data_IF_973299773179
#
_entry.id   IF_973299773179
#
_cell.length_a   1.000
_cell.length_b   1.000
_cell.length_c   1.000
_cell.angle_alpha   90.00
_cell.angle_beta   90.00
_cell.angle_gamma   90.00
#
_symmetry.space_group_name_H-M   'P 1'
#
loop_
_entity.id
_entity.type
_entity.pdbx_description
1 polymer ?
#
# COMPACT_ATOMS: atom_id res chain seq x y z
N UNK A 1 18.33 -17.35 -5.42
CA UNK A 1 17.62 -16.61 -6.00
C UNK A 1 16.90 -17.54 -6.78
N UNK A 2 15.31 -18.00 -6.63
CA UNK A 2 14.61 -18.30 -8.03
C UNK A 2 14.59 -17.09 -9.53
N UNK A 3 14.84 -17.27 -10.56
CA UNK A 3 14.63 -16.93 -11.63
C UNK A 3 13.23 -17.16 -12.78
N UNK A 4 13.02 -16.19 -13.03
CA UNK A 4 11.50 -16.23 -14.63
C UNK A 4 11.79 -15.53 -15.78
N UNK A 5 11.95 -16.43 -16.70
CA UNK A 5 11.37 -15.62 -18.52
C UNK A 5 10.11 -15.49 -18.41
N UNK A 6 10.17 -13.88 -18.66
CA UNK A 6 8.75 -13.58 -19.75
C UNK A 6 8.87 -13.28 -20.70
N UNK A 7 8.14 -13.87 -21.54
CA UNK A 7 7.80 -13.62 -22.66
C UNK A 7 5.80 -13.05 -23.16
N UNK A 8 6.67 -11.91 -23.92
CA UNK A 8 5.66 -11.15 -24.05
C UNK A 8 4.83 -11.17 -25.94
N UNK A 9 5.60 -11.82 -26.55
CA UNK A 9 5.47 -12.39 -28.11
C UNK A 9 4.10 -12.61 -28.75
N UNK A 10 3.05 -13.15 -28.09
CA UNK A 10 1.50 -13.18 -28.23
C UNK A 10 0.66 -13.25 -26.98
N UNK A 11 0.20 -11.48 -27.09
CA UNK A 11 -0.83 -11.40 -26.54
C UNK A 11 -2.27 -11.29 -27.01
N UNK A 12 -3.11 -11.59 -26.07
CA UNK A 12 -4.43 -11.89 -25.94
C UNK A 12 -5.14 -11.07 -25.04
N UNK A 13 -6.33 -10.85 -25.96
CA UNK A 13 -7.06 -9.90 -24.65
C UNK A 13 -7.82 -10.55 -23.62
N UNK A 14 -7.61 -10.01 -22.61
CA UNK A 14 -8.29 -10.30 -20.97
C UNK A 14 -8.79 -9.68 -20.26
N UNK A 15 -9.96 -10.53 -19.54
CA UNK A 15 -10.22 -9.60 -18.38
C UNK A 15 -9.76 -9.67 -16.81
N UNK A 16 -9.13 -8.54 -16.59
CA UNK A 16 -7.45 -9.22 -15.57
C UNK A 16 -8.71 -8.93 -14.17
N UNK A 17 -8.39 -9.41 -13.27
CA UNK A 17 -8.99 -9.70 -11.41
C UNK A 17 -7.47 -8.66 -10.82
N UNK A 18 -7.62 -7.73 -10.38
CA UNK A 18 -6.58 -7.31 -9.05
C UNK A 18 -7.23 -8.01 -7.64
N UNK A 19 -6.35 -8.33 -6.96
CA UNK A 19 -6.54 -8.67 -5.60
C UNK A 19 -7.64 -7.41 -4.41
N UNK A 20 -7.77 -8.41 -3.77
CA UNK A 20 -8.75 -7.12 -2.89
C UNK A 20 -7.72 -6.29 -2.49
N UNK A 21 -8.06 -5.08 -2.20
CA UNK A 21 -7.12 -3.99 -1.69
C UNK A 21 -6.68 -3.85 -0.27
N UNK A 22 -4.92 -4.22 -0.35
CA UNK A 22 -4.51 -4.38 0.93
C UNK A 22 -4.89 -3.16 1.64
N UNK A 23 -4.79 -2.01 1.31
CA UNK A 23 -4.77 -0.92 1.95
C UNK A 23 -5.76 -0.99 2.85
N UNK A 24 -7.17 -1.15 2.05
CA UNK A 24 -8.24 -1.01 2.18
C UNK A 24 -8.79 -2.06 3.61
N UNK A 25 -8.41 -3.39 2.93
CA UNK A 25 -8.40 -4.48 3.83
C UNK A 25 -8.04 -4.27 5.28
N UNK A 26 -6.67 -3.90 5.17
CA UNK A 26 -6.10 -3.24 6.96
C UNK A 26 -7.05 -2.93 7.85
N UNK A 27 -7.80 -1.81 7.55
CA UNK A 27 -8.67 -0.82 7.84
C UNK A 27 -9.96 -1.46 8.23
N UNK A 28 -10.43 -2.19 7.13
CA UNK A 28 -11.86 -3.04 7.25
C UNK A 28 -11.46 -4.44 8.23
N UNK A 29 -10.21 -4.71 8.55
CA UNK A 29 -10.01 -5.66 9.34
C UNK A 29 -10.23 -4.92 11.02
N UNK A 30 -8.81 -3.82 11.27
CA UNK A 30 -9.64 -3.34 12.94
C UNK A 30 -10.76 -2.93 12.90
N UNK A 31 -11.68 -1.98 11.94
CA UNK A 31 -12.86 -1.73 12.06
C UNK A 31 -13.61 -2.56 12.71
N UNK A 32 -14.00 -3.80 11.31
CA UNK A 32 -14.33 -4.96 12.03
C UNK A 32 -14.44 -6.06 13.39
N UNK A 33 -12.93 -5.53 13.75
CA UNK A 33 -12.46 -5.92 14.58
C UNK A 33 -13.22 -5.26 16.23
N UNK A 34 -13.12 -4.22 16.07
CA UNK A 34 -13.39 -2.69 17.09
C UNK A 34 -15.11 -2.85 17.29
N UNK A 35 -15.76 -3.14 15.95
CA UNK A 35 -17.25 -2.52 15.62
C UNK A 35 -17.87 -4.18 16.24
N UNK A 36 -17.19 -5.30 16.36
CA UNK A 36 -18.13 -6.46 16.76
C UNK A 36 -18.55 -7.33 15.41
N UNK A 37 -18.07 -6.81 13.74
CA UNK A 37 -18.29 -7.40 12.44
C UNK A 37 -17.27 -8.61 11.93
N UNK A 38 -16.66 -9.05 13.26
CA UNK A 38 -15.15 -9.97 12.75
C UNK A 38 -16.10 -11.20 12.76
N UNK A 39 -15.49 -12.39 12.33
CA UNK A 39 -14.45 -11.93 11.22
C UNK A 39 -14.87 -11.36 9.92
N UNK A 40 -14.49 -10.78 8.68
CA UNK A 40 -14.90 -10.17 7.61
C UNK A 40 -15.63 -11.59 6.58
N UNK A 41 -16.62 -11.26 5.95
CA UNK A 41 -17.11 -12.18 5.25
C UNK A 41 -16.81 -12.25 4.25
N UNK A 42 -16.23 -11.69 3.47
CA UNK A 42 -15.33 -10.85 2.39
C UNK A 42 -13.90 -11.38 2.21
N UNK A 43 -13.74 -11.28 3.00
CA UNK A 43 -12.34 -11.70 3.23
C UNK A 43 -12.03 -13.58 3.32
N UNK A 44 -12.76 -14.17 3.74
CA UNK A 44 -12.91 -15.69 4.18
C UNK A 44 -13.86 -15.98 3.02
N UNK A 45 -14.48 -15.09 2.07
CA UNK A 45 -14.71 -15.44 0.54
C UNK A 45 -13.50 -15.62 -0.51
N UNK A 46 -12.60 -14.90 -0.34
CA UNK A 46 -11.05 -15.15 -0.79
C UNK A 46 -10.45 -15.77 -1.10
N UNK A 47 -9.91 -17.23 -1.92
CA UNK A 47 -9.30 -17.99 -1.44
C UNK A 47 -7.96 -17.12 -0.45
N UNK A 48 -7.40 -17.95 0.06
CA UNK A 48 -6.15 -17.69 1.34
C UNK A 48 -4.97 -17.28 0.29
N UNK A 49 -4.64 -18.29 -0.53
CA UNK A 49 -3.58 -18.17 -1.71
C UNK A 49 -3.88 -16.87 -2.22
N UNK A 50 -4.87 -16.30 -2.29
CA UNK A 50 -5.11 -14.92 -3.04
C UNK A 50 -5.08 -13.49 -2.35
N UNK A 51 -4.87 -13.57 -0.49
CA UNK A 51 -5.19 -12.54 0.18
C UNK A 51 -3.51 -12.34 0.37
N UNK A 52 -3.03 -10.94 0.08
CA UNK A 52 -1.78 -10.26 0.29
C UNK A 52 -1.60 -10.52 1.46
N UNK A 53 -0.11 -10.88 2.09
CA UNK A 53 0.80 -11.34 2.85
C UNK A 53 0.76 -10.52 3.94
N UNK A 54 0.35 -8.99 3.64
CA UNK A 54 0.50 -8.04 5.11
C UNK A 54 -1.22 -8.48 5.49
N UNK A 55 -1.88 -8.67 4.67
CA UNK A 55 -3.47 -9.35 5.44
C UNK A 55 -3.61 -10.57 6.30
N UNK A 56 -2.68 -11.31 6.18
CA UNK A 56 -2.70 -12.36 6.72
C UNK A 56 -1.93 -11.83 8.62
N UNK A 57 -0.62 -11.54 8.33
CA UNK A 57 0.10 -10.79 9.24
C UNK A 57 -0.92 -9.93 10.15
N UNK A 58 -1.73 -8.82 9.37
CA UNK A 58 -2.74 -7.87 10.12
C UNK A 58 -3.47 -9.03 10.94
N UNK A 59 -4.29 -9.58 10.15
CA UNK A 59 -5.08 -10.53 10.83
C UNK A 59 -5.10 -11.61 11.94
N UNK A 60 -3.63 -12.23 12.02
CA UNK A 60 -3.18 -13.37 13.15
C UNK A 60 -3.13 -11.80 14.21
N UNK A 61 -2.71 -10.60 14.05
CA UNK A 61 -2.30 -9.91 15.33
C UNK A 61 -3.57 -9.41 15.95
N UNK A 62 -4.80 -9.26 15.07
CA UNK A 62 -6.04 -8.94 16.08
C UNK A 62 -6.51 -9.95 16.14
N UNK A 63 -6.11 -10.93 15.63
CA UNK A 63 -6.51 -12.77 16.71
C UNK A 63 -5.83 -12.66 18.17
N UNK A 64 -4.42 -12.41 18.42
CA UNK A 64 -3.90 -12.22 19.01
C UNK A 64 -4.35 -11.39 20.06
N UNK A 65 -5.16 -10.06 19.66
CA UNK A 65 -5.53 -9.30 20.83
C UNK A 65 -7.11 -9.65 21.09
N UNK A 66 -7.86 -10.63 20.51
CA UNK A 66 -9.04 -11.09 21.14
C UNK A 66 -8.54 -11.99 22.14
N UNK A 67 -7.44 -12.88 22.21
CA UNK A 67 -7.51 -13.68 23.47
C UNK A 67 -7.71 -13.13 24.50
N UNK A 68 -8.05 -13.40 25.68
CA UNK A 68 -7.87 -13.22 26.69
C UNK A 68 -6.23 -12.61 27.40
N UNK A 69 -6.37 -11.86 28.51
CA UNK A 69 -5.25 -11.26 29.10
C UNK A 69 -4.29 -12.78 29.73
N UNK A 70 -3.20 -12.36 29.48
CA UNK A 70 -2.18 -13.47 29.81
C UNK A 70 -0.57 -13.69 29.83
N UNK A 71 0.03 -14.29 29.39
CA UNK A 71 1.32 -14.05 29.29
C UNK A 71 1.97 -13.32 27.86
N UNK A 72 2.93 -13.18 27.60
CA UNK A 72 3.72 -12.22 26.41
C UNK A 72 3.53 -13.21 25.70
N UNK A 73 2.60 -12.47 23.98
CA UNK A 73 2.69 -13.32 22.97
C UNK A 73 3.23 -13.04 22.16
N UNK A 74 4.47 -13.15 21.21
CA UNK A 74 4.93 -12.73 20.29
C UNK A 74 3.82 -12.86 19.05
N UNK A 75 4.14 -11.38 17.96
CA UNK A 75 3.44 -11.15 17.04
C UNK A 75 4.86 -10.98 15.99
N UNK A 76 4.70 -11.69 14.83
CA UNK A 76 5.54 -11.74 14.13
C UNK A 76 4.96 -10.70 12.73
N UNK A 77 5.73 -9.36 11.95
CA UNK A 77 5.13 -8.93 11.14
C UNK A 77 5.75 -8.83 9.58
N UNK A 78 6.82 -9.88 9.65
CA UNK A 78 6.99 -9.91 8.76
C UNK A 78 8.22 -8.61 8.30
N UNK A 79 8.21 -8.16 7.08
CA UNK A 79 8.32 -7.16 6.28
C UNK A 79 7.97 -5.95 6.52
N UNK A 80 6.08 -6.60 6.89
CA UNK A 80 4.99 -5.71 7.11
C UNK A 80 4.80 -4.09 7.48
N UNK A 81 5.15 -2.80 7.11
CA UNK A 81 5.60 -1.61 7.75
C UNK A 81 4.11 -0.80 7.91
N UNK A 82 3.19 -1.33 7.15
CA UNK A 82 1.67 -0.54 7.61
C UNK A 82 0.89 -1.85 8.70
N UNK A 83 0.70 -3.21 8.49
CA UNK A 83 0.49 -3.87 9.77
C UNK A 83 0.89 -3.93 11.00
N UNK A 84 2.85 -3.61 11.06
CA UNK A 84 2.80 -3.21 12.12
C UNK A 84 2.71 -2.12 12.95
N UNK A 85 2.72 -0.94 12.07
CA UNK A 85 2.20 0.47 12.84
C UNK A 85 0.95 0.45 13.07
N UNK A 86 0.19 -0.42 12.48
CA UNK A 86 -1.69 -0.29 12.83
C UNK A 86 -1.57 -1.39 14.34
N UNK A 87 -1.21 -2.52 14.02
CA UNK A 87 -0.86 -3.55 15.01
C UNK A 87 -0.46 -3.21 16.68
N UNK A 88 0.80 -2.27 16.44
CA UNK A 88 1.47 -1.66 17.30
C UNK A 88 0.58 -0.38 18.33
N UNK A 89 -0.48 0.21 17.30
CA UNK A 89 -1.36 0.67 17.98
C UNK A 89 -2.34 0.75 18.32
N UNK A 90 -3.01 -0.40 17.91
CA UNK A 90 -4.42 -1.35 18.26
C UNK A 90 -3.72 -2.23 19.76
N UNK A 91 -2.89 -2.76 19.70
CA UNK A 91 -1.87 -3.37 20.99
C UNK A 91 -1.85 -2.52 21.87
N UNK A 92 -1.34 -1.30 21.98
CA UNK A 92 -1.17 -0.73 22.85
C UNK A 92 -2.37 0.15 23.96
N UNK A 93 -3.73 0.66 22.72
CA UNK A 93 -5.04 1.29 23.05
C UNK A 93 -6.03 -0.03 23.59
N UNK A 94 -5.66 -1.54 23.26
CA UNK A 94 -6.29 -2.44 24.30
C UNK A 94 -5.93 -2.91 25.08
N UNK A 95 -6.77 -2.68 26.16
CA UNK A 95 -6.32 -3.02 27.48
C UNK A 95 -5.98 -4.51 27.86
N UNK A 96 -5.24 -4.93 29.08
CA UNK A 96 -4.87 -6.52 29.30
C UNK A 96 -3.82 -7.05 28.41
N UNK A 97 -3.54 -6.05 27.16
CA UNK A 97 -2.65 -6.46 26.11
C UNK A 97 -1.35 -6.44 26.57
N UNK A 98 -0.10 -7.77 26.38
CA UNK A 98 1.09 -7.85 27.00
C UNK A 98 1.45 -8.37 25.47
N UNK A 99 2.25 -7.99 24.60
CA UNK A 99 3.03 -8.45 23.11
C UNK A 99 3.83 -8.28 22.90
N UNK A 100 5.07 -8.99 23.08
CA UNK A 100 6.59 -8.38 21.79
C UNK A 100 6.05 -9.01 20.20
N UNK A 101 6.03 -7.80 19.46
CA UNK A 101 6.05 -7.12 18.03
C UNK A 101 7.74 -7.37 17.58
N UNK A 102 8.01 -8.39 16.64
CA UNK A 102 9.02 -8.78 15.69
C UNK A 102 8.64 -8.85 14.21
N UNK A 103 9.96 -8.63 13.58
CA UNK A 103 9.77 -8.61 12.11
C UNK A 103 11.00 -8.51 11.38
N UNK A 104 11.28 -8.79 10.12
CA UNK A 104 12.73 -8.52 9.33
C UNK A 104 13.81 -7.63 9.99
N UNK A 105 14.66 -7.56 9.48
CA UNK A 105 15.78 -6.89 10.17
C UNK A 105 15.92 -5.08 8.97
N UNK A 106 14.55 -5.52 8.37
CA UNK A 106 14.87 -4.38 7.45
C UNK A 106 13.81 -3.76 7.80
N UNK A 107 12.28 -4.27 8.72
CA UNK A 107 11.52 -3.68 9.34
C UNK A 107 11.66 -3.26 10.43
N UNK A 108 12.11 -3.56 11.30
CA UNK A 108 13.43 -2.82 12.09
C UNK A 108 14.05 -1.58 11.99
N UNK A 109 14.41 -1.09 10.79
CA UNK A 109 15.42 -0.54 10.35
C UNK A 109 14.43 0.87 9.62
N UNK A 110 13.17 0.38 9.49
CA UNK A 110 12.31 1.93 8.97
C UNK A 110 12.06 2.98 10.40
N UNK A 111 11.84 3.82 10.03
CA UNK A 111 11.16 5.02 11.09
C UNK A 111 10.31 4.65 11.49
N UNK A 112 9.88 3.81 12.95
CA UNK A 112 8.99 4.43 14.16
C UNK A 112 8.73 5.14 15.38
N UNK A 113 10.10 5.84 15.70
CA UNK A 113 10.07 6.44 16.73
C UNK A 113 9.07 7.29 17.04
N UNK A 114 8.64 8.51 15.70
CA UNK A 114 7.77 9.33 16.14
C UNK A 114 6.04 8.56 16.34
N UNK A 115 6.28 7.40 16.33
CA UNK A 115 4.67 6.74 15.89
C UNK A 115 4.71 6.23 17.64
N UNK A 116 6.05 6.10 18.23
CA UNK A 116 6.21 5.46 19.50
C UNK A 116 6.44 6.94 20.75
N UNK A 117 6.77 7.88 20.35
CA UNK A 117 6.55 9.09 21.21
C UNK A 117 5.06 9.25 21.21
N UNK A 118 4.56 9.37 19.95
CA UNK A 118 3.12 9.47 20.13
C UNK A 118 2.02 8.62 21.13
N UNK A 119 2.46 7.41 21.02
CA UNK A 119 1.99 6.68 21.90
C UNK A 119 2.00 6.92 23.03
N UNK A 120 3.31 7.09 23.67
CA UNK A 120 3.97 7.18 24.92
C UNK A 120 3.20 8.65 25.67
N UNK A 121 3.37 9.59 24.47
CA UNK A 121 2.39 11.02 24.85
C UNK A 121 1.61 11.04 25.95
N UNK A 122 0.74 10.46 24.76
CA UNK A 122 -1.05 10.24 25.03
C UNK A 122 -1.10 9.62 25.79
N UNK A 123 -0.44 7.98 25.92
CA UNK A 123 -1.03 6.95 26.98
C UNK A 123 -0.20 6.64 27.97
N UNK A 124 1.01 7.57 28.19
CA UNK A 124 1.76 7.17 29.40
C UNK A 124 2.99 6.34 29.56
N UNK A 125 4.21 6.55 29.99
CA UNK A 125 5.35 5.93 29.43
C UNK A 125 5.03 3.69 30.10
N UNK A 126 4.57 3.59 30.44
CA UNK A 126 3.81 2.87 30.96
C UNK A 126 3.60 1.44 29.72
N UNK A 127 2.84 2.36 28.87
CA UNK A 127 1.62 1.50 27.61
C UNK A 127 2.85 1.01 26.54
N UNK A 128 4.17 1.27 26.16
CA UNK A 128 5.32 1.13 25.47
C UNK A 128 6.47 1.09 26.39
N UNK A 129 6.55 -0.49 26.28
CA UNK A 129 8.45 -0.56 26.77
C UNK A 129 9.10 -0.71 25.40
N UNK A 130 9.78 -0.16 25.64
CA UNK A 130 10.98 -0.49 24.48
C UNK A 130 12.17 -0.59 25.63
N UNK A 131 12.52 -2.11 24.99
CA UNK A 131 13.83 -2.44 25.46
C UNK A 131 15.10 -1.12 25.31
N UNK A 132 15.65 -0.86 26.64
CA UNK A 132 16.67 0.12 26.45
C UNK A 132 17.46 -0.34 25.59
N UNK A 133 17.95 0.88 24.93
CA UNK A 133 19.05 0.74 23.76
C UNK A 133 18.96 -0.17 22.41
N UNK A 134 17.82 -0.89 22.63
CA UNK A 134 16.71 -1.65 21.40
C UNK A 134 15.23 -1.62 21.38
N UNK A 135 15.52 -0.66 20.25
CA UNK A 135 14.22 -0.38 19.51
C UNK A 135 13.32 -1.49 19.12
N UNK A 136 14.47 -3.16 18.73
CA UNK A 136 13.47 -4.02 18.40
C UNK A 136 13.85 -5.14 19.18
N UNK A 137 13.19 -6.16 19.24
CA UNK A 137 11.70 -6.29 19.09
C UNK A 137 11.24 -5.06 19.99
N UNK A 138 9.97 -4.91 19.68
CA UNK A 138 9.03 -4.33 20.70
C UNK A 138 8.05 -4.95 21.46
N UNK A 139 8.03 -4.54 23.03
CA UNK A 139 7.05 -4.68 23.56
C UNK A 139 6.15 -3.97 24.14
N UNK A 140 4.96 -4.40 24.09
CA UNK A 140 3.41 -3.31 24.16
C UNK A 140 2.94 -4.04 25.08
N UNK A 141 3.11 -3.24 26.34
CA UNK A 141 1.79 -3.41 27.75
C UNK A 141 1.01 -2.27 27.33
N UNK A 142 -0.09 -2.77 27.46
CA UNK A 142 -0.88 -1.66 27.29
C UNK A 142 -1.43 -1.24 28.80
N UNK A 143 -1.72 0.11 28.84
CA UNK A 143 -2.05 0.67 30.58
C UNK A 143 -3.46 0.62 30.34
N UNK A 144 -3.68 0.66 31.83
CA UNK A 144 -5.31 0.43 32.40
C UNK A 144 -5.96 1.75 32.12
N UNK A 145 -5.24 2.82 31.94
CA UNK A 145 -5.75 4.36 32.08
C UNK A 145 -5.03 4.72 30.83
N UNK A 146 -5.65 5.77 29.94
CA UNK A 146 -4.98 6.84 29.24
C UNK A 146 -4.80 8.52 29.66
N UNK A 147 -3.91 8.91 29.29
CA UNK A 147 -3.92 10.32 29.39
C UNK A 147 -4.70 11.29 28.88
N UNK A 148 -3.95 12.63 27.94
CA UNK A 148 -4.78 13.64 26.86
C UNK A 148 -5.30 12.61 25.51
N UNK A 149 -6.13 12.63 25.25
CA UNK A 149 -7.29 11.87 24.33
C UNK A 149 -6.70 12.90 22.99
N UNK A 150 -5.38 13.17 22.93
CA UNK A 150 -4.60 13.78 21.54
C UNK A 150 -3.26 12.94 21.59
N UNK A 151 -3.15 12.30 20.24
CA UNK A 151 -1.84 12.08 19.74
C UNK A 151 -1.28 13.43 18.46
N UNK A 152 -0.49 13.54 19.28
CA UNK A 152 0.52 14.56 18.20
C UNK A 152 1.67 13.20 17.13
N UNK A 153 1.74 13.70 15.94
CA UNK A 153 2.78 13.09 15.34
C UNK A 153 3.00 13.70 14.00
N UNK A 154 4.50 13.48 13.47
CA UNK A 154 5.01 14.77 12.55
C UNK A 154 4.16 14.08 10.94
N UNK A 155 3.93 14.97 10.10
CA UNK A 155 3.53 14.49 8.68
C UNK A 155 4.46 13.90 7.50
N UNK A 156 5.50 14.68 7.65
CA UNK A 156 6.39 14.37 6.66
C UNK A 156 6.94 13.06 6.30
N UNK A 157 7.44 12.11 7.42
CA UNK A 157 7.85 10.97 7.18
C UNK A 157 6.76 9.99 6.81
N UNK A 158 5.83 10.07 7.32
CA UNK A 158 4.72 8.82 6.76
C UNK A 158 3.44 9.17 6.95
N UNK A 159 2.25 8.98 6.02
CA UNK A 159 0.74 9.05 6.34
C UNK A 159 0.51 8.12 7.54
N UNK A 160 1.11 6.56 7.21
CA UNK A 160 0.67 5.14 8.33
C UNK A 160 0.99 5.82 9.85
N UNK A 161 1.84 6.72 10.28
CA UNK A 161 1.37 7.26 11.57
C UNK A 161 0.25 7.86 12.04
N UNK A 162 -0.54 8.64 11.21
CA UNK A 162 -1.77 9.50 11.31
C UNK A 162 -2.93 8.66 10.99
N UNK A 163 -2.70 7.53 9.69
CA UNK A 163 -3.54 6.88 9.60
C UNK A 163 -3.80 5.50 11.11
N UNK A 164 -2.48 4.64 11.57
CA UNK A 164 -2.84 3.85 12.75
C UNK A 164 -3.13 4.63 13.47
N UNK A 165 -2.81 5.66 14.00
CA UNK A 165 -3.28 6.54 15.37
C UNK A 165 -5.07 7.04 15.26
N UNK A 166 -5.40 7.22 14.22
CA UNK A 166 -6.73 7.45 13.58
C UNK A 166 -7.47 5.89 14.07
N UNK A 167 -7.04 4.89 13.73
CA UNK A 167 -7.75 3.77 13.98
C UNK A 167 -7.49 3.48 15.52
N UNK A 168 -6.55 4.02 16.57
CA UNK A 168 -6.46 4.05 17.45
C UNK A 168 -7.64 5.10 18.04
N UNK A 169 -7.64 5.92 17.47
CA UNK A 169 -8.99 7.44 17.98
C UNK A 169 -10.49 6.04 18.05
N UNK A 170 -10.52 5.41 17.32
CA UNK A 170 -11.88 4.98 17.06
C UNK A 170 -11.98 3.79 18.13
N UNK A 171 -10.72 2.98 18.60
CA UNK A 171 -11.15 2.11 19.90
C UNK A 171 -11.61 2.69 21.13
N UNK A 172 -10.34 3.97 21.11
CA UNK A 172 -10.28 4.55 22.42
C UNK A 172 -11.65 5.15 22.29
N UNK A 173 -12.82 5.78 21.44
CA UNK A 173 -13.45 6.41 21.74
C UNK A 173 -15.18 5.51 22.19
N UNK A 174 -14.80 3.93 21.37
CA UNK A 174 -15.94 2.98 21.78
C UNK A 174 -15.41 2.63 23.21
N UNK A 175 -14.76 2.85 23.64
CA UNK A 175 -14.20 2.43 25.06
C UNK A 175 -14.22 3.39 26.19
N UNK A 176 -14.18 5.09 25.97
CA UNK A 176 -13.84 5.51 27.02
C UNK A 176 -15.44 6.54 26.38
N UNK A 177 -16.20 6.35 25.52
CA UNK A 177 -17.54 7.47 25.27
C UNK A 177 -16.81 8.91 25.00
N UNK A 178 -15.85 9.30 24.54
CA UNK A 178 -14.95 10.90 24.24
C UNK A 178 -14.25 10.87 23.09
N UNK A 179 -14.25 12.21 22.99
CA UNK A 179 -13.75 12.25 21.11
C UNK A 179 -12.38 12.09 21.59
N UNK A 180 -11.24 11.54 20.12
CA UNK A 180 -9.84 11.22 20.66
C UNK A 180 -9.54 11.38 19.15
N UNK A 181 -8.93 12.67 19.34
CA UNK A 181 -8.20 13.42 17.82
C UNK A 181 -6.33 12.71 17.84
N UNK A 182 -6.30 12.98 16.20
CA UNK A 182 -4.84 13.13 15.68
C UNK A 182 -4.34 14.20 15.74
N UNK A 183 -3.28 15.14 15.83
CA UNK A 183 -2.84 16.33 15.52
C UNK A 183 -1.46 16.44 14.52
N UNK A 184 -1.50 16.53 12.89
CA UNK A 184 -0.79 16.21 12.14
C UNK A 184 0.17 17.46 12.59
N UNK A 185 1.62 17.64 12.72
CA UNK A 185 2.43 18.43 12.66
C UNK A 185 3.45 18.69 11.37
N UNK A 186 3.17 20.10 10.74
CA UNK A 186 3.90 20.35 9.59
C UNK A 186 3.12 19.52 8.63
N UNK A 187 3.69 19.60 7.10
CA UNK A 187 3.30 19.21 6.05
C UNK A 187 2.61 17.82 5.88
N UNK A 188 2.14 17.30 5.77
CA UNK A 188 1.52 15.60 5.48
C UNK A 188 1.70 15.04 4.04
N UNK A 189 2.72 14.01 4.32
CA UNK A 189 3.18 13.60 3.25
C UNK A 189 2.05 12.26 2.84
N UNK A 190 1.50 11.79 1.53
CA UNK A 190 0.73 10.88 1.25
C UNK A 190 -0.56 11.05 1.79
N UNK A 191 -1.10 12.02 1.63
CA UNK A 191 -2.08 12.47 2.76
C UNK A 191 -3.38 11.36 2.00
N UNK A 192 -3.81 11.27 0.78
CA UNK A 192 -4.66 10.29 0.81
C UNK A 192 -4.81 8.84 1.11
N UNK A 193 -3.55 8.41 2.14
CA UNK A 193 -3.91 6.76 2.54
C UNK A 193 -4.17 7.66 4.54
N UNK A 194 -4.34 8.89 4.28
CA UNK A 194 -5.11 9.44 5.53
C UNK A 194 -6.37 9.13 5.06
N UNK A 195 -6.77 10.21 4.31
CA UNK A 195 -8.16 10.21 3.66
C UNK A 195 -8.67 8.60 3.55
N UNK A 196 -8.15 7.98 3.12
CA UNK A 196 -8.72 6.53 3.10
C UNK A 196 -9.26 6.01 4.27
N UNK A 197 -8.35 6.45 5.20
CA UNK A 197 -8.54 5.68 6.76
C UNK A 197 -10.11 6.31 7.29
N UNK A 198 -10.14 7.59 6.65
CA UNK A 198 -11.71 9.26 6.99
C UNK A 198 -12.73 8.09 6.76
N UNK A 199 -12.25 7.71 5.37
CA UNK A 199 -13.21 7.27 4.23
C UNK A 199 -13.71 6.13 4.98
N UNK A 200 -12.93 4.90 5.57
CA UNK A 200 -13.38 3.59 6.13
C UNK A 200 -14.05 3.77 7.22
N UNK A 201 -13.55 4.93 8.24
CA UNK A 201 -14.40 5.06 9.30
C UNK A 201 -15.11 5.19 9.28
N UNK A 202 -16.07 6.35 8.17
CA UNK A 202 -17.34 6.95 7.92
C UNK A 202 -18.10 5.80 7.65
N UNK A 203 -17.55 4.62 6.87
CA UNK A 203 -18.12 4.10 6.32
C UNK A 203 -18.58 2.23 7.24
N UNK A 204 -17.32 2.77 8.71
CA UNK A 204 -17.72 1.94 9.75
C UNK A 204 -18.97 2.48 10.36
N UNK A 205 -18.94 3.96 10.55
CA UNK A 205 -20.41 4.47 10.93
C UNK A 205 -19.70 5.06 12.22
N UNK A 206 -18.35 5.67 12.18
CA UNK A 206 -17.41 6.99 13.27
C UNK A 206 -17.60 7.93 12.26
N UNK A 207 -18.18 9.25 13.38
CA UNK A 207 -18.09 10.41 12.64
C UNK A 207 -16.37 11.00 12.96
N UNK A 208 -15.73 11.39 11.75
CA UNK A 208 -14.68 11.97 12.01
C UNK A 208 -14.95 13.35 11.70
N UNK A 209 -14.79 14.57 12.55
CA UNK A 209 -14.33 16.17 12.37
C UNK A 209 -12.81 16.31 11.62
N UNK A 210 -13.06 16.63 10.76
CA UNK A 210 -11.74 17.39 10.37
C UNK A 210 -11.09 18.89 10.26
N UNK A 211 -10.25 19.56 10.74
CA UNK A 211 -9.94 20.82 10.95
C UNK A 211 -8.40 21.27 10.75
N UNK A 212 -8.25 21.77 9.64
CA UNK A 212 -6.75 22.50 9.95
C UNK A 212 -5.14 21.27 10.23
N UNK A 213 -5.41 20.25 9.75
CA UNK A 213 -4.41 19.11 10.45
C UNK A 213 -4.72 18.20 11.69
N UNK A 214 -6.15 18.38 11.85
CA UNK A 214 -6.80 17.66 12.99
C UNK A 214 -7.90 16.94 12.63
N UNK A 215 -7.72 15.84 12.96
CA UNK A 215 -8.75 14.47 12.88
C UNK A 215 -9.21 14.48 14.50
N UNK A 216 -10.47 14.11 14.66
CA UNK A 216 -11.11 13.58 15.26
C UNK A 216 -12.34 12.47 15.15
N UNK A 217 -12.56 11.73 15.74
CA UNK A 217 -13.41 10.67 16.05
C UNK A 217 -14.37 11.20 17.56
N UNK A 218 -15.45 11.60 16.90
CA UNK A 218 -16.35 12.25 17.97
C UNK A 218 -17.75 11.50 18.20
N UNK A 219 -18.35 10.54 17.33
CA UNK A 219 -19.74 9.51 17.33
C UNK A 219 -19.00 8.40 16.68
N UNK A 220 -19.99 7.31 17.05
CA UNK A 220 -20.32 6.28 16.25
C UNK A 220 -21.57 5.80 16.47
N UNK A 221 -22.27 5.24 15.17
CA UNK A 221 -23.28 5.04 14.51
C UNK A 221 -23.21 3.65 13.97
N UNK A 222 -23.60 2.24 14.53
CA UNK A 222 -23.38 1.32 13.65
C UNK A 222 -24.02 1.22 12.24
N UNK A 223 -23.42 1.14 11.27
CA UNK A 223 -23.61 0.89 9.45
C UNK A 223 -25.00 -0.22 9.75
N UNK A 224 -25.52 -0.47 9.23
CA UNK A 224 -26.63 -1.37 8.22
C UNK A 224 -26.08 -1.97 7.51
N UNK A 225 -25.09 -2.24 6.89
CA UNK A 225 -23.93 -3.51 6.60
C UNK A 225 -22.49 -2.94 6.23
N UNK A 226 -22.07 -4.02 6.49
CA UNK A 226 -20.89 -4.11 6.16
C UNK A 226 -20.17 -3.97 4.80
N UNK A 227 -19.40 -3.02 4.81
CA UNK A 227 -18.71 -2.26 3.69
C UNK A 227 -18.33 -3.01 2.70
N UNK A 228 -18.41 -3.13 1.46
CA UNK A 228 -17.86 -3.73 0.41
C UNK A 228 -16.27 -3.73 0.29
N UNK A 229 -15.22 -4.58 -0.41
CA UNK A 229 -14.27 -4.61 -0.20
C UNK A 229 -13.86 -4.47 -1.72
N UNK A 230 -12.95 -3.39 -2.00
CA UNK A 230 -12.47 -3.21 -3.57
C UNK A 230 -11.67 -3.62 -3.74
N UNK A 231 -11.23 -3.46 -5.50
CA UNK A 231 -10.02 -4.00 -5.68
C UNK A 231 -8.89 -3.30 -5.47
N UNK A 232 -7.33 -3.64 -5.19
CA UNK A 232 -6.25 -2.71 -4.83
C UNK A 232 -5.70 -2.05 -6.05
N UNK A 233 -5.95 -0.91 -6.12
CA UNK A 233 -5.61 0.53 -7.05
C UNK A 233 -4.53 0.44 -7.25
N UNK A 234 -3.22 0.20 -6.57
CA UNK A 234 -2.16 -0.13 -7.10
C UNK A 234 -1.66 -1.29 -7.79
N UNK A 235 -2.28 -2.38 -7.44
CA UNK A 235 -2.07 -3.86 -8.40
C UNK A 235 -2.87 -3.43 -9.51
N UNK A 236 -3.97 -3.00 -9.65
CA UNK A 236 -5.15 -2.57 -10.71
C UNK A 236 -4.12 -1.50 -11.74
N UNK A 237 -3.00 -1.00 -11.21
CA UNK A 237 -2.11 -0.54 -12.21
C UNK A 237 -1.69 -0.77 -13.02
N UNK A 238 -0.92 -1.96 -12.86
CA UNK A 238 -0.23 -2.99 -13.37
C UNK A 238 -0.76 -3.29 -14.48
N UNK A 239 -1.97 -3.96 -13.49
CA UNK A 239 -3.34 -4.63 -14.99
C UNK A 239 -4.02 -3.55 -15.85
N UNK A 240 -3.96 -2.96 -15.48
CA UNK A 240 -4.55 -1.81 -16.58
C UNK A 240 -3.63 -1.52 -17.98
N UNK A 241 -2.68 -1.12 -17.37
CA UNK A 241 -1.53 -1.20 -18.54
C UNK A 241 -0.99 -2.02 -19.21
N UNK A 242 -1.16 -3.53 -18.85
CA UNK A 242 -1.54 -4.49 -19.18
C UNK A 242 -2.71 -4.69 -20.46
N UNK A 243 -3.70 -4.61 -19.78
CA UNK A 243 -5.39 -4.55 -20.59
C UNK A 243 -5.02 -3.37 -21.78
N UNK A 244 -3.81 -2.68 -21.29
CA UNK A 244 -4.45 -1.47 -22.71
C UNK A 244 -3.45 -2.13 -23.75
N UNK A 245 -2.44 -2.48 -23.10
CA UNK A 245 -1.57 -3.07 -24.42
C UNK A 245 -1.81 -4.36 -24.87
N UNK A 246 -2.64 -5.27 -24.38
CA UNK A 246 -3.51 -6.68 -25.44
C UNK A 246 -4.80 -6.11 -25.44
N UNK A 247 -5.48 -5.06 -24.83
CA UNK A 247 -7.31 -4.99 -25.91
C UNK A 247 -7.91 -5.34 -24.95
N UNK A 248 -7.91 -5.74 -23.76
CA UNK A 248 -8.22 -6.27 -22.24
C UNK A 248 -9.23 -5.25 -21.30
N UNK A 249 -9.29 -5.36 -20.09
CA UNK A 249 -10.30 -4.81 -18.57
C UNK A 249 -9.92 -5.40 -17.70
N UNK A 250 -10.01 -4.61 -16.79
CA UNK A 250 -9.42 -5.19 -15.68
C UNK A 250 -11.12 -4.89 -14.89
N UNK A 251 -11.53 -5.67 -13.77
CA UNK A 251 -12.86 -5.66 -13.18
C UNK A 251 -12.25 -5.06 -11.69
N UNK A 252 -13.20 -4.76 -10.67
CA UNK A 252 -13.15 -4.34 -9.38
C UNK A 252 -12.46 -3.29 -9.29
N UNK A 253 -12.70 -2.31 -10.53
CA UNK A 253 -11.87 -0.60 -10.29
C UNK A 253 -13.05 0.21 -10.05
N UNK A 254 -13.47 0.59 -8.47
CA UNK A 254 -13.95 1.30 -7.80
C UNK A 254 -13.25 2.59 -8.21
N UNK A 255 -14.11 3.27 -8.94
CA UNK A 255 -13.96 4.83 -9.08
C UNK A 255 -13.83 5.60 -8.25
N UNK A 256 -15.20 5.80 -7.21
CA UNK A 256 -15.37 6.21 -5.79
C UNK A 256 -14.58 6.32 -4.84
N UNK A 257 -13.37 4.84 -4.85
CA UNK A 257 -12.15 4.89 -3.96
C UNK A 257 -11.37 5.99 -4.03
N UNK A 258 -11.67 6.47 -2.62
CA UNK A 258 -10.38 7.33 -1.75
C UNK A 258 -8.51 7.01 -1.70
N UNK A 259 -8.67 5.43 -2.42
CA UNK A 259 -7.12 5.41 -2.88
C UNK A 259 -6.46 6.24 -3.60
N UNK A 260 -5.10 6.58 -3.21
CA UNK A 260 -4.61 7.47 -3.60
C UNK A 260 -3.99 7.45 -5.01
N UNK A 261 -3.79 6.25 -5.66
CA UNK A 261 -3.22 5.54 -6.61
C UNK A 261 -4.38 5.22 -7.67
N UNK A 262 -5.73 5.56 -7.44
CA UNK A 262 -6.62 6.04 -8.71
C UNK A 262 -6.96 7.09 -8.80
N UNK A 263 -5.52 8.07 -8.24
CA UNK A 263 -4.85 8.89 -9.49
C UNK A 263 -4.33 8.65 -11.00
N UNK A 264 -3.52 7.11 -10.97
CA UNK A 264 -3.36 6.76 -12.46
C UNK A 264 -4.25 7.42 -13.47
N UNK A 265 -5.85 7.50 -13.18
CA UNK A 265 -7.00 7.53 -14.05
C UNK A 265 -6.63 9.01 -14.79
N UNK A 266 -6.07 10.17 -13.90
CA UNK A 266 -6.26 11.44 -14.47
C UNK A 266 -4.73 11.46 -14.69
N UNK A 267 -3.34 10.66 -14.72
CA UNK A 267 -2.40 10.64 -14.84
C UNK A 267 -2.21 10.26 -16.40
N UNK A 268 -2.60 9.23 -16.90
CA UNK A 268 -2.77 8.53 -18.33
C UNK A 268 -3.76 9.93 -19.10
N UNK A 269 -4.77 10.33 -18.88
CA UNK A 269 -5.58 10.95 -19.65
C UNK A 269 -4.86 12.26 -19.70
N UNK A 270 -3.48 12.64 -18.80
CA UNK A 270 -2.63 13.94 -19.37
C UNK A 270 -1.83 13.18 -20.54
N UNK A 271 -1.54 12.12 -20.48
CA UNK A 271 -0.40 11.62 -21.46
C UNK A 271 -1.13 11.14 -22.50
N UNK A 272 -2.56 11.63 -22.78
CA UNK A 272 -3.62 11.48 -23.86
C UNK A 272 -4.23 10.06 -23.94
N UNK A 273 -4.20 9.33 -23.01
CA UNK A 273 -4.56 7.84 -23.28
C UNK A 273 -6.10 8.09 -22.57
N UNK A 274 -7.15 7.31 -22.08
CA UNK A 274 -8.33 7.22 -21.32
C UNK A 274 -8.99 6.21 -21.14
N UNK A 275 -9.11 6.29 -19.97
CA UNK A 275 -9.99 5.15 -18.70
C UNK A 275 -11.05 5.17 -18.83
N UNK A 276 -11.54 4.48 -19.60
CA UNK A 276 -13.38 3.83 -20.22
C UNK A 276 -14.18 3.03 -19.15
N UNK A 277 -14.75 3.76 -17.87
CA UNK A 277 -15.24 2.63 -16.96
C UNK A 277 -16.24 2.08 -18.10
N UNK A 278 -16.76 0.48 -18.05
CA UNK A 278 -17.82 -0.26 -18.28
C UNK A 278 -18.78 -0.68 -17.05
N UNK A 279 -19.25 -1.59 -17.45
CA UNK A 279 -20.47 -1.90 -16.30
C UNK A 279 -19.53 -2.89 -15.30
N UNK A 280 -20.07 -2.76 -13.85
CA UNK A 280 -19.72 -3.86 -12.74
C UNK A 280 -18.35 -3.71 -12.68
N UNK A 281 -18.39 -2.29 -12.06
CA UNK A 281 -16.61 -1.65 -11.72
C UNK A 281 -15.25 -2.35 -12.70
N UNK A 282 -15.64 -2.48 -14.33
CA UNK A 282 -15.17 -2.78 -14.97
C UNK A 282 -14.24 -1.12 -15.37
N UNK A 283 -12.71 -1.42 -15.75
CA UNK A 283 -12.09 -0.44 -16.47
C UNK A 283 -11.03 -0.34 -17.49
N UNK A 284 -11.29 0.41 -18.63
CA UNK A 284 -10.77 -0.14 -19.47
C UNK A 284 -9.71 0.98 -20.15
N UNK A 285 -8.58 1.14 -20.34
CA UNK A 285 -7.69 1.78 -21.36
C UNK A 285 -7.85 1.55 -22.76
N UNK A 286 -7.89 3.52 -23.15
CA UNK A 286 -7.93 3.09 -24.82
C UNK A 286 -7.43 4.25 -25.20
N UNK A 287 -6.88 4.55 -26.58
CA UNK A 287 -6.14 5.75 -27.20
C UNK A 287 -4.65 5.37 -27.43
N UNK A 288 -3.91 6.74 -27.89
CA UNK A 288 -2.68 6.31 -27.91
C UNK A 288 -2.01 7.56 -27.61
N UNK A 289 -1.18 7.52 -26.60
CA UNK A 289 -0.17 8.18 -25.87
C UNK A 289 0.57 8.91 -27.17
N UNK A 290 0.49 10.43 -25.85
CA UNK A 290 0.42 12.14 -26.84
C UNK A 290 2.22 12.79 -26.19
N UNK A 291 2.03 12.46 -25.38
CA UNK A 291 3.04 13.07 -24.34
C UNK A 291 3.62 12.18 -23.31
N UNK A 292 4.57 13.43 -22.08
CA UNK A 292 5.00 12.33 -21.25
C UNK A 292 4.01 12.87 -19.77
N UNK A 293 4.05 12.52 -19.19
CA UNK A 293 3.45 12.24 -17.82
C UNK A 293 4.15 13.03 -16.40
N UNK A 294 3.21 13.56 -15.84
CA UNK A 294 4.07 14.39 -14.22
C UNK A 294 3.59 13.56 -13.23
N UNK A 295 4.03 13.42 -11.97
CA UNK A 295 3.66 12.58 -10.86
C UNK A 295 4.67 13.13 -9.95
N UNK A 296 3.72 13.03 -8.57
CA UNK A 296 4.40 13.19 -7.31
C UNK A 296 4.55 12.51 -6.05
N UNK A 297 5.34 11.51 -5.80
CA UNK A 297 5.60 10.97 -5.08
C UNK A 297 5.24 11.63 -3.37
N UNK A 298 4.68 12.69 -3.03
CA UNK A 298 3.80 13.01 -2.02
C UNK A 298 2.13 12.64 -1.97
N UNK A 299 2.01 12.37 -3.61
CA UNK A 299 0.29 12.27 -3.84
C UNK A 299 0.49 10.80 -4.12
N UNK A 300 0.79 10.20 -4.57
CA UNK A 300 0.81 8.89 -5.10
C UNK A 300 1.93 8.17 -5.04
N UNK A 301 3.03 7.67 -4.03
CA UNK A 301 4.39 6.76 -3.61
C UNK A 301 4.38 5.26 -4.50
N UNK A 302 3.15 5.07 -4.29
CA UNK A 302 3.30 3.82 -4.46
C UNK A 302 2.64 3.60 -6.26
N UNK A 303 2.56 4.55 -6.61
CA UNK A 303 1.87 4.02 -8.18
C UNK A 303 3.22 4.64 -9.01
N UNK A 304 4.65 5.29 -8.28
CA UNK A 304 5.76 6.12 -9.18
C UNK A 304 6.35 5.11 -10.03
N UNK A 305 6.39 3.76 -9.49
CA UNK A 305 7.04 2.59 -10.24
C UNK A 305 5.96 2.10 -11.21
N UNK A 306 4.86 1.70 -11.46
CA UNK A 306 3.85 1.89 -12.37
C UNK A 306 3.85 2.54 -13.45
N UNK A 307 4.12 4.09 -13.27
CA UNK A 307 4.45 5.56 -14.03
C UNK A 307 5.71 5.41 -14.46
N UNK A 308 6.73 4.57 -13.99
CA UNK A 308 8.05 4.81 -14.68
C UNK A 308 7.90 3.73 -15.60
N UNK A 309 7.09 2.42 -15.27
CA UNK A 309 7.30 1.80 -16.99
C UNK A 309 6.35 2.54 -17.42
N UNK A 310 5.49 3.17 -17.45
CA UNK A 310 4.83 3.76 -18.80
C UNK A 310 5.62 4.74 -19.26
N UNK A 311 5.95 5.48 -18.33
CA UNK A 311 7.28 6.36 -18.72
C UNK A 311 8.52 5.68 -20.04
N UNK A 312 9.19 4.62 -19.88
CA UNK A 312 9.53 4.45 -20.39
C UNK A 312 8.89 3.73 -21.95
N UNK A 313 7.93 3.81 -22.55
CA UNK A 313 6.73 3.57 -23.72
C UNK A 313 6.25 4.64 -24.36
N UNK A 314 6.35 5.73 -23.08
CA UNK A 314 5.75 7.37 -23.72
C UNK A 314 6.73 7.63 -24.94
N UNK A 315 6.06 8.73 -25.69
CA UNK A 315 7.02 9.35 -27.08
C UNK A 315 7.59 10.28 -26.23
N UNK A 316 7.48 11.03 -25.13
CA UNK A 316 8.21 12.28 -24.95
C UNK A 316 8.75 11.69 -23.02
N UNK A 317 9.63 12.63 -22.73
CA UNK A 317 9.92 12.29 -21.15
C UNK A 317 9.16 12.56 -20.24
N UNK A 318 8.84 11.94 -19.32
CA UNK A 318 8.77 11.99 -17.77
C UNK A 318 8.94 12.50 -16.94
N UNK A 319 8.11 13.07 -16.15
CA UNK A 319 9.17 13.99 -14.70
C UNK A 319 8.16 13.36 -13.38
N UNK A 320 9.03 12.49 -12.66
CA UNK A 320 8.41 12.08 -10.98
C UNK A 320 9.11 12.86 -10.40
N UNK A 321 8.31 13.96 -9.08
CA UNK A 321 8.67 14.73 -8.12
C UNK A 321 8.96 14.01 -6.96
N UNK A 322 9.38 14.96 -6.22
CA UNK A 322 9.16 13.65 -4.58
C UNK A 322 9.74 12.96 -4.29
N UNK A 323 11.05 12.26 -5.19
CA UNK A 323 11.09 11.11 -5.39
C UNK A 323 11.71 10.61 -3.84
N UNK A 324 11.93 11.26 -3.11
CA UNK A 324 12.96 11.09 -1.89
C UNK A 324 12.09 9.87 -1.19
N UNK A 325 10.86 9.87 -0.95
CA UNK A 325 10.01 8.93 0.19
C UNK A 325 9.90 7.73 -1.15
N UNK A 326 10.76 7.35 -1.88
CA UNK A 326 10.93 5.98 -2.75
C UNK A 326 11.97 5.09 -1.53
N UNK A 327 13.14 6.09 -1.07
CA UNK A 327 14.22 5.25 -0.29
C UNK A 327 14.11 4.79 0.67
N UNK A 328 12.48 4.96 1.41
CA UNK A 328 12.21 4.59 2.79
C UNK A 328 11.06 3.61 2.82
N UNK A 329 10.88 2.88 1.23
CA UNK A 329 10.30 1.41 1.09
C UNK A 329 11.01 0.15 1.74
N UNK A 330 10.39 -0.83 0.93
CA UNK A 330 10.62 -1.91 1.54
C UNK A 330 12.41 -2.04 0.95
N UNK A 331 12.58 -1.92 -0.90
CA UNK A 331 14.19 -1.41 -0.92
C UNK A 331 13.95 0.04 -1.32
N UNK A 332 15.18 0.41 -1.44
CA UNK A 332 15.31 1.50 -2.35
C UNK A 332 15.04 1.73 -3.84
N UNK A 333 13.57 2.10 -3.38
CA UNK A 333 12.81 2.12 -5.15
C UNK A 333 13.04 2.99 -6.35
N UNK A 334 13.79 4.01 -5.75
CA UNK A 334 14.19 5.04 -6.50
C UNK A 334 15.41 4.96 -7.61
N UNK A 335 16.58 3.90 -6.43
CA UNK A 335 17.49 3.09 -7.34
C UNK A 335 16.92 2.13 -8.44
N UNK A 336 16.03 1.09 -7.58
CA UNK A 336 15.32 0.37 -8.23
C UNK A 336 14.84 0.68 -9.80
N UNK A 337 14.09 1.62 -9.65
CA UNK A 337 13.32 2.39 -10.75
C UNK A 337 14.36 2.88 -12.07
N UNK A 338 15.46 3.30 -11.66
CA UNK A 338 16.60 3.67 -12.64
C UNK A 338 17.44 3.00 -13.10
N UNK A 339 17.44 1.68 -12.37
CA UNK A 339 18.46 0.89 -12.80
C UNK A 339 17.40 -0.06 -13.80
N UNK A 340 16.20 -0.18 -13.87
CA UNK A 340 15.07 -0.09 -14.53
C UNK A 340 14.78 0.13 -16.03
N UNK A 341 14.88 1.23 -15.93
CA UNK A 341 15.12 2.38 -17.37
C UNK A 341 16.28 2.12 -17.67
N UNK A 342 17.48 2.20 -16.99
CA UNK A 342 18.92 1.83 -17.72
C UNK A 342 18.84 0.57 -18.23
N UNK A 343 18.69 -0.89 -17.93
CA UNK A 343 18.14 -2.03 -18.20
C UNK A 343 17.40 -2.09 -19.63
N UNK A 344 16.36 -1.24 -19.60
CA UNK A 344 15.77 -1.46 -20.80
C UNK A 344 16.36 -0.68 -21.96
N UNK A 345 17.18 0.22 -21.63
CA UNK A 345 17.50 0.95 -22.61
C UNK A 345 17.62 2.54 -22.48
N UNK A 346 16.53 2.83 -21.62
CA UNK A 346 16.15 4.14 -21.44
C UNK A 346 17.48 5.28 -20.41
N UNK A 347 17.30 6.60 -20.36
CA UNK A 347 18.18 7.30 -19.24
C UNK A 347 16.92 8.03 -18.57
N UNK A 348 18.07 8.39 -17.14
CA UNK A 348 17.23 8.86 -15.95
C UNK A 348 17.85 10.15 -15.86
N UNK A 349 17.48 10.70 -15.28
CA UNK A 349 18.15 12.45 -14.10
C UNK A 349 17.63 12.76 -13.16
N UNK A 350 18.01 13.09 -12.39
CA UNK A 350 18.08 13.26 -11.00
C UNK A 350 18.47 14.28 -10.91
N UNK A 351 17.62 15.39 -10.14
CA UNK A 351 18.10 17.02 -9.82
C UNK A 351 17.20 16.71 -8.52
N UNK A 352 17.90 16.97 -6.98
CA UNK A 352 17.14 17.04 -6.04
C UNK A 352 16.23 15.78 -6.02
N UNK A 353 15.12 16.10 -5.76
CA UNK A 353 13.70 15.42 -5.80
C UNK A 353 13.02 14.73 -6.74
N UNK A 354 13.70 15.27 -8.06
CA UNK A 354 12.83 15.58 -9.55
C UNK A 354 13.37 14.04 -10.17
N UNK A 355 12.66 12.58 -10.65
CA UNK A 355 13.54 12.31 -11.38
C UNK A 355 12.73 12.55 -13.09
N UNK A 356 13.55 12.86 -13.82
CA UNK A 356 13.41 12.75 -15.20
C UNK A 356 13.08 11.37 -15.91
N UNK A 357 12.71 11.05 -16.51
CA UNK A 357 12.83 9.61 -17.59
C UNK A 357 12.54 9.88 -18.72
N UNK A 358 13.39 9.97 -19.64
CA UNK A 358 14.02 9.47 -21.07
C UNK A 358 13.51 7.98 -21.76
N UNK A 359 12.45 8.29 -22.36
CA UNK A 359 12.53 7.08 -22.96
C UNK A 359 13.72 6.37 -23.99
N UNK A 360 13.57 5.13 -24.10
CA UNK A 360 14.90 5.10 -25.37
C UNK A 360 14.54 4.85 -26.51
N UNK A 361 15.22 5.77 -27.56
CA UNK A 361 15.15 5.75 -28.76
C UNK A 361 14.88 4.05 -29.73
N UNK A 362 15.85 2.97 -28.91
CA UNK A 362 15.55 1.57 -29.69
C UNK A 362 15.77 1.14 -28.15
N UNK A 363 14.37 -0.35 -28.05
CA UNK A 363 14.79 -1.81 -27.39
C UNK A 363 15.95 -2.53 -27.62
N UNK A 364 16.48 -2.83 -26.17
CA UNK A 364 17.27 -3.95 -26.14
C UNK A 364 16.63 -5.74 -26.61
N UNK A 365 17.16 -6.34 -27.01
CA UNK A 365 16.55 -7.37 -27.49
C UNK A 365 16.02 -8.27 -26.63
N UNK A 366 16.61 -7.90 -25.09
CA UNK A 366 16.19 -8.32 -23.57
C UNK A 366 16.75 -7.66 -22.67
N UNK A 367 15.91 -7.55 -21.65
CA UNK A 367 16.39 -7.34 -20.17
C UNK A 367 15.95 -8.02 -18.88
N UNK A 368 17.00 -7.63 -18.18
CA UNK A 368 17.16 -8.19 -17.08
C UNK A 368 16.98 -7.66 -14.94
N UNK A 369 15.96 -7.63 -14.41
CA UNK A 369 16.09 -7.31 -13.56
C UNK A 369 15.92 -8.15 -12.12
N UNK A 370 16.10 -7.62 -11.41
CA UNK A 370 16.56 -8.38 -10.10
C UNK A 370 15.38 -7.47 -8.93
N UNK A 371 14.90 -8.15 -8.87
CA UNK A 371 13.26 -7.59 -7.77
C UNK A 371 13.95 -7.01 -6.72
N UNK A 372 14.49 -7.75 -6.21
CA UNK A 372 15.26 -7.02 -4.49
C UNK A 372 14.58 -7.49 -3.28
N UNK A 373 13.45 -8.60 -3.54
CA UNK A 373 12.59 -8.60 -2.74
C UNK A 373 11.50 -7.72 -2.80
N UNK A 374 11.57 -6.76 -3.26
CA UNK A 374 10.54 -5.88 -3.54
C UNK A 374 8.97 -6.20 -4.48
N UNK A 375 8.26 -6.49 -4.31
CA UNK A 375 6.93 -7.01 -4.97
C UNK A 375 6.96 -5.72 -6.24
N UNK A 376 6.89 -4.59 -6.16
CA UNK A 376 6.17 -3.52 -7.04
C UNK A 376 7.66 -3.67 -7.96
N UNK A 377 8.92 -3.34 -7.74
CA UNK A 377 10.12 -3.40 -8.51
C UNK A 377 9.81 -4.94 -9.85
N UNK A 378 9.45 -6.09 -9.21
CA UNK A 378 9.00 -7.20 -9.96
C UNK A 378 7.59 -6.82 -10.97
N UNK A 379 6.98 -6.61 -10.20
CA UNK A 379 5.62 -6.05 -11.02
C UNK A 379 5.42 -5.14 -12.27
N UNK A 380 6.87 -4.52 -11.85
CA UNK A 380 6.82 -3.03 -12.68
C UNK A 380 7.48 -3.70 -14.12
N UNK A 381 8.51 -4.22 -13.67
CA UNK A 381 9.53 -4.77 -15.04
C UNK A 381 8.62 -6.05 -15.26
N UNK A 382 7.52 -6.98 -15.04
CA UNK A 382 6.96 -7.45 -15.56
C UNK A 382 6.32 -6.77 -16.84
N UNK A 383 5.46 -5.84 -16.26
CA UNK A 383 4.75 -4.71 -16.78
C UNK A 383 5.52 -4.12 -18.39
N UNK A 384 6.40 -3.55 -17.81
CA UNK A 384 7.55 -2.88 -18.69
C UNK A 384 7.36 -3.96 -19.97
N UNK A 385 8.10 -5.29 -19.57
CA UNK A 385 8.35 -6.72 -20.58
C UNK A 385 6.75 -6.53 -21.59
N UNK A 386 5.46 -7.11 -21.19
CA UNK A 386 4.38 -6.76 -21.69
C UNK A 386 4.17 -5.17 -22.98
N UNK A 387 4.21 -4.50 -21.91
CA UNK A 387 3.71 -2.70 -22.67
C UNK A 387 5.05 -3.23 -24.10
N UNK A 388 6.23 -3.41 -23.43
CA UNK A 388 7.23 -3.30 -24.92
C UNK A 388 7.26 -4.40 -25.84
N UNK A 389 6.84 -5.73 -24.96
CA UNK A 389 7.37 -6.86 -26.44
C UNK A 389 8.33 -7.30 -26.25
N UNK A 390 9.42 -6.63 -25.02
CA UNK A 390 10.67 -6.98 -24.93
C UNK A 390 10.92 -7.74 -23.88
N UNK A 391 11.27 -8.87 -24.11
CA UNK A 391 11.73 -10.46 -23.43
C UNK A 391 12.14 -10.14 -21.99
N UNK A 392 11.90 -10.62 -21.02
CA UNK A 392 12.20 -10.23 -19.38
C UNK A 392 12.98 -10.99 -18.45
N UNK A 393 14.18 -11.66 -17.97
CA UNK A 393 14.89 -12.26 -17.07
C UNK A 393 14.71 -11.58 -15.89
N UNK A 394 14.04 -12.38 -14.77
CA UNK A 394 13.63 -11.75 -13.80
C UNK A 394 14.15 -12.39 -12.40
N UNK A 395 14.96 -11.97 -11.60
CA UNK A 395 15.31 -12.69 -10.14
C UNK A 395 14.00 -12.43 -9.28
N UNK A 396 14.11 -13.41 -8.14
CA UNK A 396 13.40 -12.91 -7.11
C UNK A 396 11.74 -12.50 -7.52
N UNK A 397 11.07 -12.99 -8.32
CA UNK A 397 10.04 -13.36 -8.58
C UNK A 397 8.54 -13.41 -7.85
N UNK A 398 9.21 -14.61 -6.73
CA UNK A 398 7.97 -15.02 -5.38
C UNK A 398 7.37 -13.64 -4.58
N UNK A 399 8.07 -12.44 -4.49
CA UNK A 399 8.14 -11.27 -3.46
C UNK A 399 6.89 -10.90 -4.15
N UNK A 400 6.16 -11.01 -4.80
CA UNK A 400 5.16 -10.74 -5.63
C UNK A 400 3.35 -10.65 -4.52
N UNK A 401 3.99 -11.98 -4.03
CA UNK A 401 2.93 -12.67 -2.81
C UNK A 401 2.75 -12.09 -1.60
N UNK A 402 3.55 -10.76 -1.34
CA UNK A 402 3.27 -10.06 -0.73
C UNK A 402 2.18 -9.15 -0.25
N UNK A 403 1.81 -8.44 -2.27
CA UNK A 403 0.30 -7.83 -2.28
C UNK A 403 -0.19 -8.53 -3.48
N UNK A 404 -0.06 -8.86 -4.23
CA UNK A 404 -0.78 -9.58 -5.13
C UNK A 404 0.02 -10.87 -6.17
N UNK A 405 -0.31 -12.15 -5.17
CA UNK A 405 -0.23 -13.45 -4.75
C UNK A 405 -0.91 -13.95 -6.14
N UNK A 406 -1.34 -13.65 -6.74
CA UNK A 406 -2.24 -13.83 -8.24
C UNK A 406 -1.51 -13.82 -9.62
N UNK A 407 -0.46 -12.60 -9.26
CA UNK A 407 0.03 -11.79 -10.19
C UNK A 407 0.58 -12.56 -11.76
N UNK A 408 1.23 -13.53 -11.77
CA UNK A 408 1.70 -14.17 -12.61
C UNK A 408 0.67 -14.89 -13.40
N UNK A 409 -0.54 -15.69 -12.48
CA UNK A 409 -1.39 -15.63 -13.04
C UNK A 409 -2.23 -15.43 -13.86
N UNK A 410 -2.41 -13.99 -13.80
CA UNK A 410 -3.01 -12.64 -14.64
C UNK A 410 -2.70 -12.60 -15.64
N UNK A 411 -1.04 -12.24 -15.90
CA UNK A 411 -0.26 -12.45 -16.98
C UNK A 411 -0.57 -13.54 -17.84
N UNK A 412 -0.48 -14.73 -17.49
CA UNK A 412 -0.69 -16.24 -18.15
C UNK A 412 -2.23 -15.82 -19.11
N UNK A 413 -3.27 -15.34 -18.41
CA UNK A 413 -4.06 -15.17 -18.94
C UNK A 413 -4.20 -14.46 -20.00
N UNK A 414 -3.27 -13.35 -20.58
CA UNK A 414 -2.79 -12.69 -21.56
C UNK A 414 -2.22 -13.13 -22.67
N UNK A 415 -1.74 -14.29 -22.48
CA UNK A 415 -0.94 -14.90 -23.84
C UNK A 415 0.60 -15.06 -23.08
N UNK A 416 0.92 -14.22 -22.41
CA UNK A 416 2.37 -14.51 -21.53
C UNK A 416 2.61 -15.65 -21.24
N UNK A 417 3.86 -15.76 -22.02
CA UNK A 417 4.34 -17.10 -21.26
C UNK A 417 5.64 -17.03 -20.36
N UNK A 418 5.45 -18.07 -19.22
CA UNK A 418 6.66 -17.93 -18.00
C UNK A 418 7.28 -19.48 -18.50
N UNK A 419 8.59 -19.21 -18.15
CA UNK A 419 9.56 -19.89 -17.89
C UNK A 419 10.45 -20.06 -16.90
N UNK A 420 10.73 -20.85 -15.78
CA UNK A 420 11.82 -21.25 -15.32
C UNK A 420 13.24 -21.39 -15.55
#
# INVERSE_FOLDING_TARGET
>A
MSQIHVDSSQLTPAVLTPPISKSDAQRALVLAHLTGAWPLPVLQAEPAHYLPADVHVLTRGIETLRQPPGAVRDVDCADGGAPFRIFVTQAAVTPGTHVRVTGTPRLGERPHGPLFESLREALGPSGLVLTEGRPWPVEIKAPERTGEPVFRVPGAQSSQYASSLLLGCAALYLRERRPWRVEIIGPLTSAGYLELTVSWLRRFGFTVQEQEGRFEVTDYRAPERTPAMPGDWSSLGYLLLIAWRTGGSVERADLASAHPDQALVRLVERAGLKAVPGPDNTLRMTGMARDGLVASGTECPDLLPTLAALACVLPRPSTLTDVGVLRLKESDRLDGIRTLVSAFGGNTHLEGETLTIHPPTSHPPRFSMDSRGDHRLAMVAATLSVLSGVPLTLTGPECVEKSFPGFWRQLERTGVRLSS
#
